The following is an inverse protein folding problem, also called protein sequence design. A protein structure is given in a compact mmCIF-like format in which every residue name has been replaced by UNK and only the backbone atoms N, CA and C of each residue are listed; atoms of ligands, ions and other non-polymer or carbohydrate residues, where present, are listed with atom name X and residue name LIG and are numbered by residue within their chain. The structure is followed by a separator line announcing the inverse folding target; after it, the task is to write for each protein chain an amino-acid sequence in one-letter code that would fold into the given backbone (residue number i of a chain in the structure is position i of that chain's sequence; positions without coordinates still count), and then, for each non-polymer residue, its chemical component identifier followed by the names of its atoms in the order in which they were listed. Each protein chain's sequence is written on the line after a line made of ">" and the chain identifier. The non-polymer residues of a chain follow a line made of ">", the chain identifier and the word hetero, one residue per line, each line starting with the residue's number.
data_IF_262796366908
#
_entry.id   IF_262796366908
#
_cell.length_a   1.000
_cell.length_b   1.000
_cell.length_c   1.000
_cell.angle_alpha   90.00
_cell.angle_beta   90.00
_cell.angle_gamma   90.00
#
_symmetry.space_group_name_H-M   'P 1'
#
loop_
_entity.id
_entity.type
_entity.pdbx_description
1 polymer ?
#
# COMPACT_ATOMS: atom_id res chain seq x y z
N UNK A 1 21.44 1.93 -6.91
CA UNK A 1 20.61 1.26 -6.72
C UNK A 1 20.62 0.05 -6.84
N UNK A 2 20.15 -0.91 -5.70
CA UNK A 2 21.08 -2.50 -5.17
C UNK A 2 20.42 -3.01 -6.02
N UNK A 3 18.91 -3.03 -6.68
CA UNK A 3 18.47 -4.04 -7.57
C UNK A 3 18.99 -4.25 -8.72
N UNK A 4 19.57 -2.53 -8.91
CA UNK A 4 20.18 -2.33 -10.33
C UNK A 4 21.65 -2.80 -11.02
N UNK A 5 21.57 -2.58 -9.40
CA UNK A 5 23.67 -3.14 -9.31
C UNK A 5 23.41 -5.18 -9.40
N UNK A 6 22.44 -5.48 -8.90
CA UNK A 6 22.12 -7.08 -8.81
C UNK A 6 21.81 -7.25 -10.28
N UNK A 7 21.18 -6.31 -11.40
CA UNK A 7 20.56 -6.95 -12.86
C UNK A 7 19.57 -7.91 -12.59
N UNK A 8 18.64 -8.02 -11.88
CA UNK A 8 17.79 -8.34 -11.73
C UNK A 8 16.57 -8.00 -12.57
N UNK A 9 15.35 -9.05 -12.47
CA UNK A 9 13.94 -8.52 -13.62
C UNK A 9 13.53 -7.80 -12.64
N UNK A 10 12.98 -7.06 -13.65
CA UNK A 10 12.15 -5.67 -13.03
C UNK A 10 10.73 -5.66 -12.98
N UNK A 11 10.16 -7.21 -14.38
CA UNK A 11 8.88 -6.86 -14.16
C UNK A 11 7.77 -7.64 -12.67
N UNK A 12 8.66 -7.63 -11.93
CA UNK A 12 7.89 -7.98 -10.50
C UNK A 12 8.92 -6.88 -9.55
N UNK A 13 9.29 -5.72 -9.59
CA UNK A 13 9.68 -5.09 -8.53
C UNK A 13 8.28 -4.19 -7.86
N UNK A 14 8.39 -4.92 -6.68
CA UNK A 14 7.23 -4.33 -5.15
C UNK A 14 8.14 -4.07 -4.51
N UNK A 15 7.08 -3.40 -3.64
CA UNK A 15 7.43 -2.24 -2.49
C UNK A 15 7.00 -2.01 -1.34
N UNK A 16 6.62 -2.77 -0.15
CA UNK A 16 5.94 -2.58 0.79
C UNK A 16 6.68 -1.44 2.06
N UNK A 17 5.31 -1.03 3.04
CA UNK A 17 5.86 -0.53 4.12
C UNK A 17 4.65 -0.80 5.21
N UNK A 18 4.91 0.00 5.95
CA UNK A 18 4.26 -0.25 7.61
C UNK A 18 4.08 1.15 8.23
N UNK A 19 2.91 1.53 8.17
CA UNK A 19 2.76 3.04 9.14
C UNK A 19 3.75 3.90 8.65
N UNK A 20 5.14 4.67 9.12
CA UNK A 20 5.49 5.58 8.71
C UNK A 20 6.32 5.15 7.97
N UNK A 21 6.72 3.56 7.38
CA UNK A 21 7.28 3.46 6.13
C UNK A 21 6.65 2.98 4.79
N UNK A 22 5.19 3.10 5.43
CA UNK A 22 4.39 3.48 4.45
C UNK A 22 4.40 4.71 3.52
N UNK A 23 4.40 5.58 4.09
CA UNK A 23 4.77 6.61 3.51
C UNK A 23 6.40 7.02 2.82
N UNK A 24 7.28 6.27 2.92
CA UNK A 24 8.20 6.33 2.62
C UNK A 24 7.94 5.47 1.27
N UNK A 25 7.42 4.46 1.32
CA UNK A 25 6.80 3.09 0.37
C UNK A 25 6.11 4.53 -0.83
N UNK A 26 5.17 4.87 -0.55
CA UNK A 26 4.86 5.98 -1.67
C UNK A 26 5.56 6.89 -2.24
N UNK A 27 6.60 7.33 -1.40
CA UNK A 27 7.55 9.00 -1.56
C UNK A 27 8.15 7.93 -3.09
N UNK A 28 9.09 6.46 -2.23
CA UNK A 28 9.31 5.64 -3.34
C UNK A 28 8.64 5.33 -4.49
N UNK A 29 7.26 5.40 -4.53
CA UNK A 29 6.70 4.61 -6.13
C UNK A 29 7.12 5.89 -6.91
N UNK A 30 6.73 7.16 -6.33
CA UNK A 30 6.80 8.57 -7.45
C UNK A 30 8.25 9.05 -8.25
N UNK A 31 9.29 7.77 -7.28
CA UNK A 31 10.76 8.09 -8.09
C UNK A 31 11.00 7.64 -8.47
N UNK A 32 10.45 6.05 -8.63
CA UNK A 32 11.63 4.82 -9.06
C UNK A 32 10.27 4.37 -9.89
N UNK A 33 10.13 4.37 -11.62
CA UNK A 33 9.46 3.82 -12.41
C UNK A 33 9.44 2.60 -12.85
N UNK A 34 10.21 1.81 -12.18
CA UNK A 34 10.45 0.53 -11.91
C UNK A 34 9.68 -0.55 -11.12
N UNK A 35 9.20 0.32 -10.25
CA UNK A 35 8.73 -0.02 -8.96
C UNK A 35 6.88 -0.27 -9.72
N UNK A 36 6.51 -1.31 -9.82
CA UNK A 36 5.19 -1.78 -10.71
C UNK A 36 3.84 -2.01 -9.62
N UNK A 37 4.13 -2.45 -8.36
CA UNK A 37 3.05 -2.55 -7.63
C UNK A 37 4.10 -2.23 -5.78
N UNK A 38 3.02 -1.66 -5.43
CA UNK A 38 3.33 -1.71 -3.81
C UNK A 38 1.93 -1.99 -2.82
N UNK A 39 2.28 -2.19 -1.70
CA UNK A 39 1.72 -2.84 -0.11
C UNK A 39 1.70 -1.50 0.96
N UNK A 40 0.74 -0.70 1.08
CA UNK A 40 1.49 -0.01 2.19
C UNK A 40 0.49 -0.53 3.50
N UNK A 41 1.08 -0.87 4.61
CA UNK A 41 0.41 -0.85 5.84
C UNK A 41 -0.17 -0.09 6.69
N UNK A 42 -1.22 -0.16 7.25
CA UNK A 42 -1.00 1.39 8.44
C UNK A 42 -1.02 2.28 8.01
N UNK A 43 -0.91 2.96 6.74
CA UNK A 43 -0.85 4.24 6.25
C UNK A 43 -1.35 5.51 7.28
N UNK A 44 -0.78 6.65 7.56
CA UNK A 44 -1.20 7.88 8.09
C UNK A 44 -1.95 8.58 7.83
N UNK A 45 -2.71 9.01 6.90
CA UNK A 45 -3.23 10.45 6.22
C UNK A 45 -3.09 11.44 6.73
N UNK A 46 -3.23 10.98 8.05
CA UNK A 46 -3.91 12.33 8.96
C UNK A 46 -2.86 12.72 9.72
N UNK A 47 -1.62 12.11 9.47
CA UNK A 47 -0.46 12.23 10.07
C UNK A 47 0.24 13.14 9.03
N UNK A 48 0.68 12.28 7.80
CA UNK A 48 1.05 12.70 6.76
C UNK A 48 0.51 12.85 5.48
N UNK A 49 1.08 14.08 5.21
CA UNK A 49 0.44 14.63 3.93
C UNK A 49 0.52 13.53 2.53
N UNK A 50 -0.50 12.94 2.23
CA UNK A 50 -0.37 12.34 0.74
C UNK A 50 -1.12 12.32 -0.16
N UNK A 51 -1.08 14.09 -0.70
CA UNK A 51 -1.70 14.56 -1.42
C UNK A 51 -0.90 14.55 -3.14
N UNK A 52 0.20 14.44 -2.71
CA UNK A 52 1.40 14.06 -3.73
C UNK A 52 0.92 12.69 -4.63
N UNK A 53 0.03 11.76 -3.84
CA UNK A 53 -0.54 10.50 -4.68
C UNK A 53 -1.46 11.01 -5.68
N UNK A 54 -1.83 12.16 -6.18
CA UNK A 54 -2.80 12.78 -6.96
C UNK A 54 -1.88 13.36 -8.47
N UNK A 55 -1.37 12.68 -9.30
CA UNK A 55 -1.95 11.20 -9.80
C UNK A 55 -0.74 10.24 -8.96
N UNK A 56 -2.01 8.98 -9.18
CA UNK A 56 -0.75 7.69 -8.00
C UNK A 56 -0.40 7.15 -9.15
N UNK A 57 0.82 6.73 -9.64
CA UNK A 57 1.86 6.34 -10.39
C UNK A 57 1.65 5.01 -10.74
N UNK A 58 1.43 4.11 -9.73
CA UNK A 58 1.25 2.19 -9.88
C UNK A 58 -0.08 2.15 -9.09
N UNK A 59 -0.19 0.57 -9.43
CA UNK A 59 -1.50 0.14 -8.77
C UNK A 59 -0.78 -0.66 -7.41
N UNK A 60 -1.45 -0.87 -6.45
CA UNK A 60 -1.36 -1.39 -4.70
C UNK A 60 -2.38 -1.89 -4.04
N UNK A 61 -2.10 -1.93 -2.83
CA UNK A 61 -2.81 -2.35 -2.16
C UNK A 61 -2.50 -1.36 -0.53
N UNK A 62 -3.57 -1.43 0.41
CA UNK A 62 -3.46 -0.60 1.40
C UNK A 62 -4.18 -1.34 2.33
N UNK A 63 -3.67 -1.83 3.20
CA UNK A 63 -4.02 -2.18 4.18
C UNK A 63 -4.24 -1.66 5.22
N UNK A 64 -5.30 -1.43 6.07
CA UNK A 64 -5.69 -0.46 7.38
C UNK A 64 -6.64 -1.25 8.26
N UNK A 65 -6.94 -1.13 9.61
CA UNK A 65 -7.54 -1.77 10.66
C UNK A 65 -8.92 -1.01 10.93
N UNK A 66 -9.81 -1.40 11.41
CA UNK A 66 -11.21 -0.86 11.84
C UNK A 66 -11.23 -0.18 13.16
N UNK A 67 -10.11 -0.32 13.55
CA UNK A 67 -9.70 -0.25 15.53
C UNK A 67 -8.20 0.34 15.11
N UNK A 68 -7.98 1.36 14.48
CA UNK A 68 -6.55 2.33 14.25
C UNK A 68 -6.78 3.10 15.18
N UNK A 69 -6.32 3.50 16.38
CA UNK A 69 -6.13 4.36 17.35
C UNK A 69 -5.37 5.15 17.07
N UNK A 70 -4.35 5.41 16.05
CA UNK A 70 -3.73 6.46 15.42
C UNK A 70 -3.95 6.59 13.98
N UNK A 71 -4.95 6.35 13.19
CA UNK A 71 -5.15 6.48 12.00
C UNK A 71 -7.19 6.52 12.36
N UNK A 72 -7.42 7.99 12.08
CA UNK A 72 -9.01 7.62 11.28
C UNK A 72 -9.54 7.77 10.24
N UNK A 73 -11.03 6.94 10.81
CA UNK A 73 -11.58 5.84 8.97
C UNK A 73 -11.98 7.33 8.04
N UNK A 74 -12.04 8.51 8.68
CA UNK A 74 -12.14 9.70 7.51
C UNK A 74 -11.05 9.49 6.70
N UNK A 75 -9.91 10.14 7.08
CA UNK A 75 -8.36 9.80 6.27
C UNK A 75 -8.51 9.03 5.35
N UNK A 76 -8.46 7.74 5.74
CA UNK A 76 -8.56 6.27 4.87
C UNK A 76 -9.70 6.63 3.97
N UNK A 77 -10.88 6.33 4.05
CA UNK A 77 -11.87 7.40 3.04
C UNK A 77 -11.88 8.58 2.03
N UNK A 78 -11.25 9.65 2.61
CA UNK A 78 -10.32 10.44 1.70
C UNK A 78 -9.13 10.09 0.65
N UNK A 79 -8.30 8.75 1.39
CA UNK A 79 -7.32 8.71 0.87
C UNK A 79 -7.97 8.07 -0.49
N UNK A 80 -8.85 6.83 0.09
CA UNK A 80 -9.39 5.89 -1.15
C UNK A 80 -10.15 6.76 -2.40
N UNK A 81 -11.14 7.80 -1.52
CA UNK A 81 -11.76 8.52 -3.02
C UNK A 81 -10.89 9.20 -4.03
N UNK A 82 -9.77 10.12 -3.67
CA UNK A 82 -8.56 10.38 -4.22
C UNK A 82 -7.77 9.47 -5.16
N UNK A 83 -7.79 8.39 -4.67
CA UNK A 83 -6.70 7.48 -5.54
C UNK A 83 -7.83 6.81 -6.53
N UNK A 84 -8.92 6.20 -6.10
CA UNK A 84 -10.04 6.17 -6.90
C UNK A 84 -11.24 6.68 -8.08
N UNK A 85 -10.47 8.09 -7.99
CA UNK A 85 -11.08 9.13 -8.85
C UNK A 85 -9.81 8.95 -10.53
N UNK A 86 -8.90 8.06 -9.83
CA UNK A 86 -7.61 8.08 -11.22
C UNK A 86 -8.33 6.74 -11.94
N UNK A 87 -7.98 7.02 -13.84
CA UNK A 87 -8.10 6.10 -14.29
C UNK A 87 -6.69 5.35 -14.84
N UNK A 88 -6.76 4.18 -14.63
CA UNK A 88 -5.16 3.20 -15.43
C UNK A 88 -4.33 2.29 -14.23
N UNK A 89 -4.88 3.40 -12.82
CA UNK A 89 -4.42 2.61 -11.52
C UNK A 89 -5.50 1.59 -11.03
N UNK A 90 -5.44 0.30 -10.27
CA UNK A 90 -6.06 -0.56 -9.41
C UNK A 90 -5.32 -0.55 -7.66
N UNK A 91 -6.01 0.77 -6.83
CA UNK A 91 -5.73 0.50 -5.69
C UNK A 91 -6.82 -0.28 -4.46
N UNK A 92 -6.14 -1.57 -3.93
CA UNK A 92 -7.50 -2.48 -3.65
C UNK A 92 -7.01 -1.79 -2.09
N UNK A 93 -8.07 -1.41 -1.39
CA UNK A 93 -8.29 -0.86 0.19
C UNK A 93 -9.05 -1.85 0.84
N UNK A 94 -7.91 -3.03 1.70
CA UNK A 94 -8.11 -4.07 1.96
C UNK A 94 -8.02 -3.74 4.21
N UNK A 95 -9.54 -4.32 4.49
CA UNK A 95 -9.90 -3.65 5.65
C UNK A 95 -9.42 -5.03 6.52
N UNK A 96 -8.13 -4.82 8.10
CA UNK A 96 -8.52 -6.08 8.69
C UNK A 96 -9.93 -5.69 9.81
N UNK A 97 -10.52 -6.87 10.20
CA UNK A 97 -11.17 -6.46 10.92
C UNK A 97 -11.36 -6.38 12.75
N UNK A 98 -11.61 -6.11 13.60
CA UNK A 98 -10.83 -6.23 14.94
C UNK A 98 -9.63 -5.98 15.02
N UNK A 99 -8.84 -5.08 14.42
CA UNK A 99 -7.69 -5.14 14.84
C UNK A 99 -7.30 -3.26 15.12
N UNK A 100 -6.07 -3.88 15.38
CA UNK A 100 -5.27 -1.86 15.65
C UNK A 100 -4.31 -2.05 14.69
N UNK A 101 -3.73 -0.74 14.92
CA UNK A 101 -2.63 -0.32 14.04
C UNK A 101 -1.94 -1.02 14.20
N UNK A 102 -1.53 -2.17 15.42
CA UNK A 102 0.01 -2.82 14.90
C UNK A 102 -0.91 -4.40 14.42
N UNK A 103 -2.18 -4.68 14.50
CA UNK A 103 -2.50 -5.71 13.88
C UNK A 103 -2.38 -6.76 15.09
N UNK A 104 -2.13 -6.53 16.20
CA UNK A 104 -1.79 -7.95 17.37
C UNK A 104 -3.06 -8.71 17.63
N UNK A 105 -2.09 -9.80 17.52
CA UNK A 105 -3.36 -10.83 17.47
C UNK A 105 -4.21 -11.04 16.31
N UNK A 106 -3.60 -10.60 15.30
CA UNK A 106 -4.23 -10.53 14.05
C UNK A 106 -2.85 -10.88 12.73
N UNK A 107 -2.04 -11.03 12.97
CA UNK A 107 -0.90 -11.28 11.93
C UNK A 107 -1.49 -12.43 11.04
N UNK A 108 -2.00 -13.44 11.35
CA UNK A 108 -2.21 -14.36 10.58
C UNK A 108 -3.57 -13.25 9.11
N UNK A 109 -4.23 -12.56 10.13
CA UNK A 109 -5.12 -12.03 8.91
C UNK A 109 -4.41 -11.26 8.01
N UNK A 110 -3.90 -10.06 8.58
CA UNK A 110 -3.33 -9.61 7.99
C UNK A 110 -2.03 -10.45 6.51
N UNK A 111 -1.33 -11.09 7.32
CA UNK A 111 -0.60 -12.15 6.14
C UNK A 111 -1.45 -12.68 4.78
N UNK A 112 -2.68 -12.89 5.49
CA UNK A 112 -3.69 -13.65 4.53
C UNK A 112 -3.86 -12.57 3.26
N UNK A 113 -4.32 -11.24 3.63
CA UNK A 113 -4.01 -10.07 2.80
C UNK A 113 -3.22 -9.67 1.83
N UNK A 114 -2.24 -10.27 2.08
CA UNK A 114 -1.09 -10.13 1.75
C UNK A 114 -0.88 -11.27 0.45
N UNK A 115 -1.09 -11.88 1.24
CA UNK A 115 -0.61 -13.56 0.35
C UNK A 115 -1.98 -13.48 -0.93
N UNK A 116 -2.84 -13.57 -0.46
CA UNK A 116 -3.77 -12.93 -1.36
C UNK A 116 -3.66 -11.85 -2.55
N UNK A 117 -3.50 -10.70 -2.46
CA UNK A 117 -3.47 -9.98 -3.36
C UNK A 117 -1.99 -9.66 -3.86
N UNK A 118 -1.16 -10.87 -3.37
CA UNK A 118 0.23 -11.21 -4.42
C UNK A 118 -0.10 -11.91 -5.12
N UNK A 119 -0.23 -13.26 -5.06
CA UNK A 119 -1.65 -14.32 -5.84
C UNK A 119 -2.41 -14.02 -6.94
N UNK A 120 -2.99 -13.01 -6.02
CA UNK A 120 -3.98 -12.64 -7.64
C UNK A 120 -3.41 -11.73 -8.64
N UNK A 121 -2.01 -11.13 -7.70
CA UNK A 121 -1.39 -10.05 -9.22
C UNK A 121 -0.35 -11.02 -10.03
N UNK A 122 -0.04 -11.92 -9.10
CA UNK A 122 1.26 -12.73 -9.58
C UNK A 122 0.85 -13.43 -10.85
N UNK A 123 -0.80 -14.34 -10.70
CA UNK A 123 -1.36 -15.30 -11.67
C UNK A 123 -1.77 -14.23 -12.88
N UNK A 124 -2.13 -13.25 -13.06
CA UNK A 124 -1.96 -12.56 -14.17
C UNK A 124 -0.48 -12.00 -15.02
N UNK A 125 0.27 -12.74 -15.02
CA UNK A 125 1.68 -12.90 -15.75
C UNK A 125 1.78 -13.78 -16.17
#
# INVERSE_FOLDING_TARGET
>A
DWIERQNLDYSQCWVSGFSFGSLICMQLIMRRPEVNNFIAISPQPNVYDFSFLAPCPTSGQVIYSDNDELVTKESITDLDSRIKSQKGVEVIFSKVKNSNHFFKNKEKELSAEITKYIKEKTALI
#
